data_IF_774391860310
#
_entry.id   IF_774391860310
#
_cell.length_a   1.000
_cell.length_b   1.000
_cell.length_c   1.000
_cell.angle_alpha   90.00
_cell.angle_beta   90.00
_cell.angle_gamma   90.00
#
_symmetry.space_group_name_H-M   'P 1'
#
loop_
_entity.id
_entity.type
_entity.pdbx_description
1 polymer ?
#
# COMPACT_ATOMS: atom_id res chain seq x y z
N UNK A 1 2.38 27.68 0.79
CA UNK A 1 1.74 26.83 -0.19
C UNK A 1 3.00 26.10 -0.81
N UNK A 2 2.28 24.86 -0.79
CA UNK A 2 3.58 23.69 -0.96
C UNK A 2 2.15 22.88 -2.77
N UNK A 3 2.77 22.42 -3.90
CA UNK A 3 2.43 22.13 -5.16
C UNK A 3 3.45 20.85 -5.71
N UNK A 4 2.05 19.65 -6.12
CA UNK A 4 3.48 18.66 -6.39
C UNK A 4 3.55 18.90 -8.19
N UNK A 5 2.53 19.96 -8.86
CA UNK A 5 2.15 20.20 -10.09
C UNK A 5 2.55 20.90 -10.60
N UNK A 6 3.72 22.17 -10.53
CA UNK A 6 4.16 23.74 -11.14
C UNK A 6 2.87 23.58 -12.33
N UNK A 7 2.89 23.17 -13.59
CA UNK A 7 2.52 24.06 -14.62
C UNK A 7 1.18 24.28 -14.27
N UNK A 8 0.45 24.34 -13.92
CA UNK A 8 -1.15 24.73 -13.16
C UNK A 8 -1.14 25.52 -12.51
N UNK A 9 0.26 26.55 -12.45
CA UNK A 9 -0.07 27.46 -11.29
C UNK A 9 -0.75 28.84 -12.06
N UNK A 10 -1.40 29.55 -11.45
CA UNK A 10 -2.24 30.81 -12.01
C UNK A 10 -0.97 31.77 -12.10
N UNK A 11 -1.18 32.86 -12.88
CA UNK A 11 0.09 33.75 -13.05
C UNK A 11 -0.10 34.85 -12.02
N UNK A 12 -1.38 35.10 -11.59
CA UNK A 12 -1.80 35.83 -10.36
C UNK A 12 -0.64 35.28 -9.27
N UNK A 13 -0.49 34.30 -8.99
CA UNK A 13 0.66 33.22 -8.17
C UNK A 13 2.20 33.31 -8.48
N UNK A 14 2.46 33.10 -9.70
CA UNK A 14 3.97 33.23 -10.22
C UNK A 14 4.66 34.46 -10.30
N UNK A 15 3.67 35.57 -10.67
CA UNK A 15 4.36 36.87 -10.80
C UNK A 15 4.14 37.59 -9.13
N UNK A 16 3.74 36.89 -7.99
CA UNK A 16 3.94 37.40 -6.55
C UNK A 16 4.45 36.56 -5.74
N UNK A 17 5.21 35.33 -6.17
CA UNK A 17 5.56 34.22 -5.81
C UNK A 17 6.93 33.52 -6.13
N UNK A 18 7.62 33.30 -5.31
CA UNK A 18 9.37 33.12 -6.00
C UNK A 18 9.29 31.17 -5.73
N UNK A 19 8.88 31.06 -6.75
CA UNK A 19 8.58 29.42 -7.31
C UNK A 19 10.03 28.88 -6.74
N UNK A 20 9.94 27.92 -6.06
CA UNK A 20 11.29 27.09 -5.46
C UNK A 20 11.11 25.60 -6.16
N UNK A 21 11.46 25.41 -6.74
CA UNK A 21 11.75 23.63 -7.23
C UNK A 21 12.30 22.71 -6.41
N UNK A 22 11.97 21.79 -6.11
CA UNK A 22 12.93 21.13 -4.77
C UNK A 22 12.64 19.68 -6.01
N UNK A 23 13.95 19.40 -6.64
CA UNK A 23 14.21 17.66 -7.10
C UNK A 23 14.25 16.82 -6.38
N UNK A 24 13.79 15.89 -7.06
CA UNK A 24 13.52 14.91 -6.36
C UNK A 24 14.89 13.80 -6.23
N UNK A 25 15.09 13.19 -4.94
CA UNK A 25 16.36 13.08 -4.44
C UNK A 25 16.94 11.76 -5.30
N UNK A 26 18.36 11.48 -5.98
CA UNK A 26 18.89 10.38 -6.25
C UNK A 26 18.80 9.51 -5.53
N UNK A 27 19.12 7.93 -6.11
CA UNK A 27 19.10 6.39 -4.99
C UNK A 27 20.45 7.07 -3.75
N UNK A 28 21.95 7.56 -4.54
CA UNK A 28 23.25 7.89 -3.83
C UNK A 28 22.49 9.05 -2.37
N UNK A 29 21.47 9.78 -2.96
CA UNK A 29 21.08 10.69 -2.01
C UNK A 29 20.28 9.91 -0.69
N UNK A 30 19.37 8.98 -1.23
CA UNK A 30 18.20 8.47 -0.43
C UNK A 30 19.38 7.33 0.60
N UNK A 31 20.24 6.85 0.17
CA UNK A 31 21.18 5.29 0.86
C UNK A 31 22.25 6.71 1.43
N UNK A 32 22.36 7.64 1.33
CA UNK A 32 22.88 8.51 2.66
C UNK A 32 22.38 8.96 3.23
N UNK A 33 20.93 9.24 2.82
CA UNK A 33 19.78 9.86 4.30
C UNK A 33 20.03 8.42 5.00
N UNK A 34 19.85 7.49 4.82
CA UNK A 34 18.92 5.67 5.94
C UNK A 34 20.64 5.84 6.24
N UNK A 35 21.51 6.26 5.76
CA UNK A 35 22.46 5.72 6.49
C UNK A 35 23.33 6.55 8.20
N UNK A 36 22.41 8.09 7.17
CA UNK A 36 22.67 8.61 8.43
C UNK A 36 21.54 8.30 9.93
N UNK A 37 20.05 8.04 9.06
CA UNK A 37 19.36 7.66 10.13
C UNK A 37 19.73 6.49 11.34
N UNK A 38 20.40 5.65 10.64
CA UNK A 38 21.48 4.29 10.90
C UNK A 38 21.73 4.74 12.16
N UNK A 39 22.89 5.52 12.09
CA UNK A 39 23.97 5.89 12.55
C UNK A 39 23.00 6.53 14.16
N UNK A 40 22.52 7.78 13.71
CA UNK A 40 21.27 8.49 14.39
C UNK A 40 20.71 8.03 15.59
N UNK A 41 20.18 6.36 14.86
CA UNK A 41 19.24 6.03 15.86
C UNK A 41 20.26 4.20 16.37
N UNK A 42 21.20 4.17 16.52
CA UNK A 42 22.25 3.39 16.92
C UNK A 42 22.22 1.98 16.50
N UNK A 43 21.73 1.50 15.19
CA UNK A 43 21.65 0.16 14.56
C UNK A 43 22.68 0.14 13.21
N UNK A 44 22.72 -0.99 12.99
CA UNK A 44 23.99 -1.88 11.86
C UNK A 44 23.27 -1.88 10.81
N UNK A 45 23.36 -1.08 9.35
CA UNK A 45 22.16 -1.26 8.42
C UNK A 45 23.14 -1.44 7.25
N UNK A 46 22.99 -2.22 6.73
CA UNK A 46 23.53 -3.21 5.59
C UNK A 46 23.40 -2.73 4.29
N UNK A 47 24.76 -2.39 3.71
CA UNK A 47 24.75 -0.78 2.59
C UNK A 47 23.76 -2.05 1.39
N UNK A 48 23.59 -3.19 1.10
CA UNK A 48 22.98 -4.04 0.14
C UNK A 48 21.57 -3.77 0.53
N UNK A 49 21.16 -3.60 2.07
CA UNK A 49 19.52 -3.72 2.07
C UNK A 49 19.40 -1.89 2.24
N UNK A 50 20.32 -0.98 2.30
CA UNK A 50 20.26 0.27 2.07
C UNK A 50 19.76 0.59 0.60
N UNK A 51 20.54 0.57 -0.10
CA UNK A 51 20.52 0.14 -2.04
C UNK A 51 18.71 -0.38 -1.94
N UNK A 52 18.69 -1.72 -2.02
CA UNK A 52 17.47 -1.91 -2.18
C UNK A 52 16.38 -1.14 -1.96
N UNK A 53 16.22 -0.42 -0.42
CA UNK A 53 15.67 0.18 -0.32
C UNK A 53 14.75 1.39 -0.83
N UNK A 54 16.24 2.27 -1.00
CA UNK A 54 16.44 3.43 -2.07
C UNK A 54 16.16 3.25 -3.29
N UNK A 55 16.02 1.85 -4.05
CA UNK A 55 15.44 1.54 -5.50
C UNK A 55 14.46 1.09 -5.57
N UNK A 56 13.89 0.42 -4.61
CA UNK A 56 12.34 0.25 -4.69
C UNK A 56 11.30 1.05 -4.10
N UNK A 57 11.44 2.31 -3.73
CA UNK A 57 11.23 3.62 -2.95
C UNK A 57 11.06 4.22 -4.45
N UNK A 58 10.82 4.31 -5.45
CA UNK A 58 11.19 5.29 -6.55
C UNK A 58 11.36 6.65 -6.29
N UNK A 59 12.50 6.88 -5.91
CA UNK A 59 12.98 7.86 -5.41
C UNK A 59 11.87 8.78 -4.16
N UNK A 60 11.37 8.07 -3.85
CA UNK A 60 10.56 8.92 -2.21
C UNK A 60 11.23 8.42 -1.30
N UNK A 61 11.52 9.88 -0.71
CA UNK A 61 12.36 9.58 0.68
C UNK A 61 11.46 9.17 1.56
N UNK A 62 10.49 9.26 1.68
CA UNK A 62 9.37 9.05 2.90
C UNK A 62 9.04 7.54 2.86
N UNK A 63 8.91 7.00 1.94
CA UNK A 63 8.45 5.62 1.45
C UNK A 63 9.40 5.05 2.01
N UNK A 64 11.18 5.50 1.59
CA UNK A 64 12.21 4.49 2.14
C UNK A 64 12.62 4.46 3.65
N UNK A 65 12.12 6.23 4.35
CA UNK A 65 12.39 5.90 5.41
C UNK A 65 11.33 4.89 6.44
N UNK A 66 10.01 5.17 5.52
CA UNK A 66 8.90 4.08 6.54
C UNK A 66 9.09 2.85 6.49
N UNK A 67 9.93 2.04 5.12
CA UNK A 67 10.38 0.91 4.53
C UNK A 67 11.39 0.36 5.86
N UNK A 68 12.58 1.39 5.62
CA UNK A 68 13.52 1.11 6.78
C UNK A 68 13.18 0.90 8.20
N UNK A 69 12.77 1.81 8.55
CA UNK A 69 11.72 1.43 9.97
C UNK A 69 11.08 0.30 10.29
N UNK A 70 9.67 0.13 9.20
CA UNK A 70 9.31 -1.47 9.27
C UNK A 70 9.93 -2.52 9.16
N UNK A 71 11.71 -2.96 8.42
CA UNK A 71 12.30 -3.48 8.19
C UNK A 71 13.03 -3.59 9.85
N UNK A 72 13.09 -2.57 10.34
CA UNK A 72 13.73 -2.77 11.82
C UNK A 72 12.91 -3.11 12.83
N UNK A 73 11.53 -2.94 12.54
CA UNK A 73 11.07 -3.35 13.73
C UNK A 73 10.13 -4.91 13.74
N UNK A 74 10.26 -5.13 12.30
CA UNK A 74 10.07 -6.55 12.09
C UNK A 74 11.09 -7.75 12.24
N UNK A 75 12.60 -6.89 11.92
CA UNK A 75 13.72 -8.09 11.40
C UNK A 75 14.71 -7.52 12.08
N UNK A 76 14.69 -7.29 13.49
CA UNK A 76 16.12 -6.81 13.79
C UNK A 76 17.12 -7.93 14.92
N UNK A 77 18.57 -7.86 14.76
CA UNK A 77 19.37 -7.72 13.35
C UNK A 77 18.93 -8.35 12.38
N UNK A 78 19.20 -6.85 11.37
CA UNK A 78 18.92 -7.44 9.84
C UNK A 78 19.25 -8.97 9.46
N UNK A 79 18.54 -9.52 8.30
CA UNK A 79 18.88 -10.74 7.85
C UNK A 79 18.89 -10.48 6.15
N UNK A 80 19.77 -11.40 5.48
CA UNK A 80 19.92 -11.27 4.24
C UNK A 80 18.59 -11.79 3.82
N UNK A 81 18.13 -10.84 2.82
CA UNK A 81 16.52 -11.36 1.96
C UNK A 81 15.61 -11.17 2.32
N UNK A 82 15.51 -10.75 3.90
CA UNK A 82 14.60 -9.83 4.20
C UNK A 82 13.72 -8.91 3.46
N UNK A 83 12.55 -9.17 3.75
CA UNK A 83 11.23 -9.02 2.62
C UNK A 83 11.41 -7.17 2.99
N UNK A 84 10.96 -6.02 2.11
CA UNK A 84 10.74 -5.18 2.34
C UNK A 84 9.71 -4.91 2.13
N UNK A 85 8.80 -4.13 2.61
CA UNK A 85 7.21 -3.68 2.52
C UNK A 85 6.99 -2.17 1.48
N UNK A 86 7.60 -2.84 0.34
CA UNK A 86 7.81 -1.55 -1.01
C UNK A 86 7.16 -2.04 -1.90
N UNK A 87 5.80 -1.27 -2.77
CA UNK A 87 5.26 -1.61 -3.63
C UNK A 87 4.26 -3.18 -3.67
N UNK A 88 3.70 -2.91 -2.59
CA UNK A 88 2.65 -4.04 -1.81
C UNK A 88 1.20 -3.43 -2.74
N UNK A 89 1.01 -2.47 -2.88
CA UNK A 89 -0.08 -1.45 -3.32
C UNK A 89 -0.51 -1.79 -5.23
N UNK A 90 0.62 -1.93 -5.88
CA UNK A 90 0.54 -2.73 -6.93
C UNK A 90 -0.43 -3.89 -7.24
N UNK A 91 0.19 -4.82 -6.07
CA UNK A 91 -0.32 -6.38 -6.09
C UNK A 91 -2.13 -6.30 -5.86
N UNK A 92 -2.11 -5.10 -4.53
CA UNK A 92 -3.47 -5.39 -4.48
C UNK A 92 -4.95 -4.14 -5.90
N UNK A 93 -3.86 -2.86 -6.48
CA UNK A 93 -4.37 -2.92 -7.64
C UNK A 93 -4.91 -3.85 -8.83
N UNK A 94 -4.04 -5.10 -9.08
CA UNK A 94 -3.66 -5.88 -9.92
C UNK A 94 -4.98 -6.58 -8.83
N UNK A 95 -4.75 -7.51 -7.99
CA UNK A 95 -5.79 -8.24 -7.48
C UNK A 95 -7.71 -7.11 -7.57
N UNK A 96 -7.32 -6.03 -6.93
CA UNK A 96 -9.22 -5.36 -7.25
C UNK A 96 -9.48 -5.63 -8.50
N UNK A 97 -9.25 -5.29 -9.42
CA UNK A 97 -8.95 -5.33 -11.35
C UNK A 97 -9.58 -6.96 -11.01
N UNK A 98 -8.61 -7.91 -10.82
CA UNK A 98 -9.67 -8.84 -11.21
C UNK A 98 -10.36 -9.38 -10.38
N UNK A 99 -10.51 -8.85 -9.17
CA UNK A 99 -12.09 -9.50 -8.38
C UNK A 99 -13.28 -8.32 -8.72
N UNK A 100 -12.99 -7.37 -9.49
CA UNK A 100 -14.37 -6.77 -9.87
C UNK A 100 -14.20 -6.73 -11.49
N UNK A 101 -13.51 -7.53 -12.04
CA UNK A 101 -14.19 -7.95 -13.10
C UNK A 101 -14.45 -9.40 -12.95
N UNK A 102 -14.18 -10.40 -12.21
CA UNK A 102 -15.49 -11.43 -12.10
C UNK A 102 -14.90 -11.48 -10.53
N UNK A 103 -16.03 -11.25 -9.98
CA UNK A 103 -16.31 -11.95 -8.37
C UNK A 103 -16.91 -13.17 -8.28
N UNK A 104 -16.35 -14.20 -9.10
CA UNK A 104 -16.84 -15.65 -8.97
C UNK A 104 -16.23 -16.33 -7.79
N UNK A 105 -16.49 -17.17 -6.61
CA UNK A 105 -15.59 -17.80 -5.86
C UNK A 105 -14.21 -18.72 -6.44
N UNK A 106 -14.25 -18.63 -8.04
CA UNK A 106 -12.96 -19.60 -8.60
C UNK A 106 -11.63 -18.73 -8.19
N UNK A 107 -12.12 -16.99 -7.78
CA UNK A 107 -10.60 -16.93 -8.13
C UNK A 107 -10.55 -16.01 -6.40
N UNK A 108 -11.18 -16.72 -5.87
CA UNK A 108 -10.58 -16.77 -4.11
C UNK A 108 -9.13 -17.24 -3.77
N UNK A 109 -8.94 -18.59 -4.50
CA UNK A 109 -7.75 -19.29 -4.53
C UNK A 109 -6.48 -18.42 -4.76
N UNK A 110 -6.59 -18.06 -6.01
CA UNK A 110 -5.75 -16.60 -6.28
C UNK A 110 -5.40 -15.53 -5.65
N UNK A 111 -6.34 -14.90 -4.91
CA UNK A 111 -6.40 -13.87 -3.70
C UNK A 111 -6.01 -14.58 -2.45
N UNK A 112 -6.14 -15.80 -2.23
CA UNK A 112 -5.04 -15.87 -1.12
C UNK A 112 -3.67 -16.03 -1.09
N UNK A 113 -3.27 -16.25 -2.14
CA UNK A 113 -1.30 -16.52 -2.60
C UNK A 113 -0.95 -14.51 -2.53
N UNK A 114 -1.80 -14.10 -3.37
CA UNK A 114 -2.07 -12.80 -3.44
C UNK A 114 -1.87 -12.10 -1.51
N UNK A 115 -2.20 -12.03 -0.93
CA UNK A 115 -2.96 -11.79 0.63
C UNK A 115 -1.43 -12.57 0.80
N UNK A 116 -1.79 -13.77 1.15
CA UNK A 116 -0.46 -14.24 1.69
C UNK A 116 1.00 -13.60 1.88
N UNK A 117 1.43 -13.51 0.37
CA UNK A 117 2.41 -12.68 0.15
C UNK A 117 2.70 -11.21 0.62
N UNK A 118 2.17 -10.43 0.97
CA UNK A 118 1.42 -8.96 1.29
C UNK A 118 1.68 -9.27 2.83
N UNK A 119 1.16 -10.56 3.45
CA UNK A 119 1.68 -10.38 5.14
C UNK A 119 2.90 -11.04 5.01
N UNK A 120 3.05 -11.70 4.22
CA UNK A 120 4.81 -12.29 4.61
C UNK A 120 5.34 -10.90 4.13
N UNK A 121 5.35 -10.25 3.75
CA UNK A 121 6.50 -9.00 3.52
C UNK A 121 5.29 -7.87 4.39
N UNK A 122 5.41 -8.17 5.56
CA UNK A 122 4.92 -7.53 6.62
C UNK A 122 3.98 -5.81 6.24
N UNK A 123 3.09 -6.02 4.99
CA UNK A 123 2.26 -5.47 5.31
C UNK A 123 1.18 -5.48 6.16
N UNK A 124 0.94 -3.95 6.57
CA UNK A 124 -0.11 -4.52 7.78
C UNK A 124 -1.57 -4.85 7.39
N UNK A 125 -2.17 -5.75 8.14
CA UNK A 125 -3.29 -6.35 7.34
C UNK A 125 -4.62 -5.27 7.18
N UNK A 126 -4.54 -3.95 8.19
CA UNK A 126 -5.51 -2.59 7.51
C UNK A 126 -5.53 -2.33 6.89
N UNK A 127 -4.29 -1.68 6.28
CA UNK A 127 -3.51 -1.31 5.55
C UNK A 127 -4.20 -2.08 3.64
N UNK A 128 -4.00 -3.34 4.18
CA UNK A 128 -4.43 -4.21 3.01
C UNK A 128 -5.98 -4.06 3.43
N UNK A 129 -6.86 -3.84 3.95
CA UNK A 129 -8.01 -3.68 4.14
C UNK A 129 -8.41 -2.18 3.32
N UNK A 130 -7.75 -1.25 4.59
CA UNK A 130 -8.59 -0.01 4.13
C UNK A 130 -7.85 -0.03 1.98
N UNK A 131 -7.10 -0.27 1.95
CA UNK A 131 -6.56 -0.01 0.70
C UNK A 131 -7.28 -0.83 -0.21
N UNK A 132 -7.61 -1.83 -0.49
CA UNK A 132 -8.91 -3.28 -1.28
C UNK A 132 -10.43 -2.09 -1.12
N UNK A 133 -10.43 -1.58 0.07
CA UNK A 133 -11.94 -0.77 0.18
C UNK A 133 -12.01 0.22 -0.76
N UNK A 134 -10.86 1.19 -0.75
CA UNK A 134 -10.50 2.26 -1.98
C UNK A 134 -10.69 2.37 -3.25
N UNK A 135 -9.91 0.88 -3.59
CA UNK A 135 -9.98 0.32 -5.02
C UNK A 135 -11.14 -0.17 -5.37
N UNK A 136 -11.89 -1.05 -4.93
CA UNK A 136 -13.38 -1.38 -4.96
C UNK A 136 -14.55 -0.38 -5.00
N UNK A 137 -14.17 0.88 -4.08
CA UNK A 137 -15.55 2.10 -4.40
C UNK A 137 -15.13 2.92 -5.93
N UNK A 138 -14.03 2.63 -6.19
CA UNK A 138 -14.22 3.21 -7.75
C UNK A 138 -14.64 2.65 -8.72
N UNK A 139 -14.89 0.97 -8.69
CA UNK A 139 -15.14 0.14 -9.73
C UNK A 139 -16.67 -0.21 -9.15
N UNK A 140 -17.19 0.36 -8.80
CA UNK A 140 -18.63 -0.16 -7.97
C UNK A 140 -19.69 0.78 -8.13
N UNK A 141 -20.84 0.44 -8.45
CA UNK A 141 -22.19 1.23 -8.14
C UNK A 141 -22.62 2.00 -7.09
N UNK A 142 -23.26 2.92 -7.30
CA UNK A 142 -23.46 3.85 -5.86
C UNK A 142 -24.83 3.05 -4.94
N UNK A 143 -25.33 1.80 -5.35
CA UNK A 143 -25.86 1.30 -4.92
C UNK A 143 -25.54 0.53 -3.49
N UNK A 144 -24.15 -0.03 -4.00
CA UNK A 144 -23.53 -1.07 -3.34
C UNK A 144 -22.39 -0.25 -2.05
N UNK A 145 -22.05 0.82 -2.48
CA UNK A 145 -21.28 1.85 -1.85
C UNK A 145 -21.31 1.64 0.01
N UNK A 146 -22.60 1.77 0.32
CA UNK A 146 -23.15 1.56 1.94
C UNK A 146 -22.74 0.17 2.55
N UNK A 147 -23.00 -0.50 1.15
CA UNK A 147 -22.81 -1.75 2.21
C UNK A 147 -21.05 -2.21 2.58
N UNK A 148 -20.43 -1.83 1.66
CA UNK A 148 -19.13 -1.72 1.63
C UNK A 148 -18.63 -1.50 2.89
N UNK A 149 -19.08 -0.04 2.82
CA UNK A 149 -18.27 0.58 4.12
C UNK A 149 -18.72 0.25 5.37
N UNK A 150 -20.26 -0.57 5.64
CA UNK A 150 -20.14 -1.54 6.47
C UNK A 150 -19.73 -2.61 6.95
N UNK A 151 -19.23 -3.03 5.66
CA UNK A 151 -18.74 -4.05 5.89
C UNK A 151 -17.06 -3.98 6.28
N UNK A 152 -16.44 -3.23 5.67
CA UNK A 152 -15.27 -2.76 6.22
C UNK A 152 -14.90 -2.36 7.89
N UNK A 153 -16.57 -1.50 8.35
CA UNK A 153 -16.02 -1.14 9.70
C UNK A 153 -15.90 -2.32 9.73
N UNK A 154 -16.76 -3.64 9.85
CA UNK A 154 -17.15 -4.78 10.39
C UNK A 154 -15.75 -5.45 10.88
N UNK A 155 -14.97 -5.39 10.07
CA UNK A 155 -14.07 -6.54 9.43
C UNK A 155 -12.33 -5.97 10.24
N UNK A 156 -12.55 -4.73 9.77
CA UNK A 156 -11.61 -3.64 10.42
C UNK A 156 -11.57 -3.90 12.32
N UNK A 157 -12.49 -3.72 12.90
CA UNK A 157 -12.76 -3.96 14.32
C UNK A 157 -12.48 -5.47 14.65
N UNK A 158 -12.09 -6.32 14.06
CA UNK A 158 -12.23 -7.77 14.16
C UNK A 158 -11.08 -8.27 13.36
N UNK A 159 -9.93 -7.42 12.89
CA UNK A 159 -9.30 -8.26 11.72
C UNK A 159 -7.58 -8.16 12.87
N UNK A 160 -7.27 -9.63 13.19
CA UNK A 160 -5.76 -9.59 13.77
C UNK A 160 -4.97 -9.41 12.99
N UNK A 161 -3.68 -8.80 14.21
CA UNK A 161 -2.52 -8.40 13.59
C UNK A 161 -1.64 -9.67 12.72
N UNK A 162 -0.82 -9.37 11.76
CA UNK A 162 0.41 -10.25 10.80
C UNK A 162 -0.76 -11.26 10.48
N UNK A 163 0.17 -12.21 10.29
CA UNK A 163 -0.01 -13.68 9.51
C UNK A 163 -1.42 -14.33 9.87
N UNK A 164 -2.04 -14.33 10.58
CA UNK A 164 -3.57 -14.64 11.19
C UNK A 164 -4.80 -13.82 11.09
N UNK A 165 -4.21 -12.50 10.46
CA UNK A 165 -5.10 -11.95 9.42
C UNK A 165 -5.51 -12.27 8.14
N UNK A 166 -4.87 -13.37 7.54
CA UNK A 166 -5.32 -14.08 6.30
C UNK A 166 -6.59 -14.21 6.19
N UNK A 167 -7.31 -15.29 6.65
CA UNK A 167 -8.57 -15.99 6.92
C UNK A 167 -9.49 -14.66 6.58
N UNK A 168 -8.96 -13.44 7.93
CA UNK A 168 -10.29 -13.00 8.16
C UNK A 168 -10.49 -11.95 6.82
N UNK A 169 -8.97 -11.22 6.11
CA UNK A 169 -8.97 -10.53 4.93
C UNK A 169 -9.85 -11.05 3.60
N UNK A 170 -9.50 -12.70 3.41
CA UNK A 170 -10.14 -13.62 2.64
C UNK A 170 -11.83 -13.49 2.70
N UNK A 171 -12.34 -13.68 3.78
CA UNK A 171 -14.09 -13.54 4.60
C UNK A 171 -14.56 -12.07 4.22
N UNK A 172 -13.51 -11.04 4.11
CA UNK A 172 -14.07 -9.88 3.65
C UNK A 172 -14.02 -9.66 2.34
N UNK A 173 -13.38 -10.38 1.12
CA UNK A 173 -13.07 -10.16 -0.33
C UNK A 173 -14.43 -11.23 -0.50
N UNK A 174 -14.73 -12.64 0.01
CA UNK A 174 -15.78 -13.35 0.03
C UNK A 174 -17.14 -12.50 0.11
N UNK A 175 -17.04 -11.85 0.77
CA UNK A 175 -18.86 -11.12 1.32
C UNK A 175 -18.62 -9.69 0.25
N UNK A 176 -17.60 -9.24 0.03
CA UNK A 176 -17.84 -8.19 -1.22
C UNK A 176 -18.21 -8.87 -2.57
N UNK A 177 -17.36 -9.76 -2.55
CA UNK A 177 -17.42 -10.67 -4.66
C UNK A 177 -18.66 -11.13 -4.37
N UNK A 178 -19.51 -11.01 -3.37
CA UNK A 178 -20.93 -11.92 -2.47
C UNK A 178 -22.30 -10.83 -3.37
N UNK A 179 -21.13 -9.19 -2.55
CA UNK A 179 -22.33 -8.21 -2.65
C UNK A 179 -22.56 -7.79 -3.94
N UNK A 180 -21.13 -7.90 -4.85
CA UNK A 180 -20.92 -7.09 -5.95
C UNK A 180 -21.85 -8.23 -7.07
N UNK A 181 -21.57 -9.54 -6.95
CA UNK A 181 -22.37 -10.30 -7.87
C UNK A 181 -24.13 -10.15 -7.70
N UNK A 182 -24.27 -10.11 -6.67
CA UNK A 182 -25.62 -9.72 -6.70
C UNK A 182 -26.49 -8.11 -7.24
N UNK A 183 -25.37 -7.21 -7.66
CA UNK A 183 -25.32 -5.78 -7.94
C UNK A 183 -25.66 -5.98 -9.50
N UNK A 184 -24.65 -6.97 -9.70
CA UNK A 184 -24.63 -7.22 -11.26
C UNK A 184 -26.28 -7.65 -11.82
N UNK A 185 -26.22 -8.25 -10.94
CA UNK A 185 -27.25 -9.57 -11.31
C UNK A 185 -28.45 -8.98 -11.55
N UNK A 186 -29.25 -7.75 -10.48
CA UNK A 186 -30.36 -7.00 -10.33
C UNK A 186 -29.99 -5.51 -11.77
N UNK A 187 -29.26 -5.70 -12.09
CA UNK A 187 -29.02 -4.58 -13.47
C UNK A 187 -29.18 -5.61 -14.92
N UNK A 188 -29.07 -6.65 -14.82
CA UNK A 188 -29.27 -7.44 -16.13
C UNK A 188 -31.16 -8.10 -16.05
#
# INVERSE_FOLDING_TARGET
MTCQDGPHLLDSITNRCKLISIGVPNTREVVEVLNHISKRESFDLPASLAYTIATRSAHNLREAILALEACRANNYPFVDGQAIPLGWDGVLEELAAEILEDPSPKRLFLVRGKLQKLLVESVPPKLVLQKLVELFLKGIHANIKRDVYYWHAYYDKRLPAGASALLKLEEFIAKFMSIHRKSLAADS
#
